data_IF_576364586291
#
_entry.id   IF_576364586291
#
_cell.length_a   1.000
_cell.length_b   1.000
_cell.length_c   1.000
_cell.angle_alpha   90.00
_cell.angle_beta   90.00
_cell.angle_gamma   90.00
#
_symmetry.space_group_name_H-M   'P 1'
#
loop_
_entity.id
_entity.type
_entity.pdbx_description
1 polymer ?
#
# COMPACT_ATOMS: atom_id res chain seq x y z
N UNK A 1 13.43 13.27 -4.26
CA UNK A 1 13.21 12.40 -5.10
C UNK A 1 12.39 12.31 -5.56
N UNK A 2 11.72 12.28 -6.55
CA UNK A 2 9.92 12.81 -6.86
C UNK A 2 9.75 10.82 -7.09
N UNK A 3 8.85 11.11 -6.36
CA UNK A 3 8.30 9.45 -6.66
C UNK A 3 6.89 9.07 -7.47
N UNK A 4 7.94 8.86 -8.65
CA UNK A 4 6.59 8.34 -9.41
C UNK A 4 5.91 6.91 -8.75
N UNK A 5 4.99 7.32 -7.95
CA UNK A 5 4.08 6.30 -7.81
C UNK A 5 3.07 6.08 -8.42
N UNK A 6 2.93 5.79 -9.31
CA UNK A 6 2.17 5.40 -10.44
C UNK A 6 0.44 5.97 -9.96
N UNK A 7 -0.15 6.86 -11.06
CA UNK A 7 -1.32 7.58 -10.70
C UNK A 7 -2.24 7.08 -9.98
N UNK A 8 -2.57 6.03 -10.13
CA UNK A 8 -3.62 5.29 -9.42
C UNK A 8 -3.21 4.74 -7.47
N UNK A 9 -2.15 5.20 -6.80
CA UNK A 9 -2.07 4.82 -5.33
C UNK A 9 -2.67 5.66 -5.00
N UNK A 10 -3.69 5.41 -3.60
CA UNK A 10 -3.69 6.06 -2.71
C UNK A 10 -2.87 7.37 -1.81
N UNK A 11 -2.76 7.92 -2.26
CA UNK A 11 -2.16 9.33 -0.80
C UNK A 11 -2.91 9.21 0.29
N UNK A 12 -2.87 8.17 1.43
CA UNK A 12 -3.33 8.48 2.36
C UNK A 12 -2.56 8.01 3.65
N UNK A 13 -3.36 8.40 5.11
CA UNK A 13 -2.21 8.24 5.99
C UNK A 13 -2.07 6.81 6.27
N UNK A 14 -3.03 5.86 5.80
CA UNK A 14 -2.55 4.08 5.87
C UNK A 14 -1.26 3.70 5.12
N UNK A 15 -0.81 4.60 4.19
CA UNK A 15 0.69 4.48 3.53
C UNK A 15 1.52 5.33 3.69
N UNK A 16 1.21 6.41 4.83
CA UNK A 16 2.31 7.49 5.04
C UNK A 16 3.27 6.96 5.34
N UNK A 17 4.86 6.85 5.31
CA UNK A 17 5.79 7.19 6.48
C UNK A 17 5.76 7.42 7.61
N UNK A 18 4.90 8.56 7.72
CA UNK A 18 5.02 9.43 9.09
C UNK A 18 3.72 9.16 9.85
N UNK A 19 3.09 7.70 9.60
CA UNK A 19 1.78 7.28 10.23
C UNK A 19 2.36 5.91 10.57
N UNK A 20 1.93 5.62 12.17
CA UNK A 20 2.27 4.59 12.93
C UNK A 20 0.43 4.10 12.72
N UNK A 21 0.59 2.59 12.66
CA UNK A 21 -0.63 1.77 12.57
C UNK A 21 -0.61 1.59 14.39
N UNK A 22 -2.04 1.53 14.80
CA UNK A 22 -1.90 1.22 16.06
C UNK A 22 -3.12 0.36 16.63
N UNK A 23 -3.62 0.11 17.58
CA UNK A 23 -4.55 -1.26 17.87
C UNK A 23 -5.98 -0.74 17.47
N UNK A 24 -6.12 -0.17 16.34
CA UNK A 24 -7.41 0.45 15.83
C UNK A 24 -7.89 0.30 14.72
N UNK A 25 -8.90 -0.29 13.84
CA UNK A 25 -8.98 -0.50 12.88
C UNK A 25 -8.97 0.61 12.25
N UNK A 26 -9.44 1.89 12.24
CA UNK A 26 -10.16 2.58 11.75
C UNK A 26 -9.22 4.03 11.43
N UNK A 27 -8.00 4.10 12.56
CA UNK A 27 -7.27 4.81 12.79
C UNK A 27 -6.04 4.68 12.77
N UNK A 28 -4.88 5.66 12.53
CA UNK A 28 -3.66 5.47 12.81
C UNK A 28 -2.99 7.26 13.42
N UNK A 29 -1.90 6.88 13.98
CA UNK A 29 -0.77 7.62 14.75
C UNK A 29 -0.10 8.40 13.34
N UNK A 30 -0.41 10.05 13.25
CA UNK A 30 0.15 10.45 12.50
C UNK A 30 1.01 11.60 13.00
N UNK A 31 2.61 10.97 12.95
CA UNK A 31 3.33 12.06 13.90
C UNK A 31 3.31 13.59 13.83
N UNK A 32 2.64 14.12 12.27
CA UNK A 32 2.33 15.72 12.41
C UNK A 32 0.84 15.76 13.00
N UNK A 33 -0.36 15.16 13.01
CA UNK A 33 -1.86 15.35 13.48
C UNK A 33 -2.24 14.97 14.68
N UNK A 34 -1.35 13.84 15.27
CA UNK A 34 -1.96 12.89 15.98
C UNK A 34 -2.69 11.82 15.51
N UNK A 35 -3.72 11.10 16.28
CA UNK A 35 -4.66 9.99 15.65
C UNK A 35 -5.80 10.76 14.29
N UNK A 36 -5.70 10.01 13.31
CA UNK A 36 -6.50 10.49 12.16
C UNK A 36 -6.73 8.96 11.76
N UNK A 37 -7.98 8.99 10.71
CA UNK A 37 -8.63 8.27 9.86
C UNK A 37 -7.44 7.20 9.16
N UNK A 38 -7.49 6.63 8.44
CA UNK A 38 -6.56 5.55 7.77
C UNK A 38 -6.61 6.27 6.79
N UNK A 39 -7.44 7.02 6.14
CA UNK A 39 -8.14 7.70 4.70
C UNK A 39 -7.17 8.94 4.61
N UNK A 40 -6.92 9.50 5.98
CA UNK A 40 -6.89 10.94 5.81
C UNK A 40 -5.61 11.12 5.11
N UNK A 41 -5.55 12.74 4.47
CA UNK A 41 -4.83 12.46 3.51
C UNK A 41 -3.71 13.85 3.85
N UNK A 42 -2.66 13.68 4.84
CA UNK A 42 -2.10 14.67 5.35
C UNK A 42 -1.19 15.52 4.28
N UNK A 43 -1.01 17.00 4.39
CA UNK A 43 -0.09 17.97 3.67
C UNK A 43 1.56 17.31 3.40
N UNK A 44 1.87 16.66 4.84
CA UNK A 44 3.25 16.32 4.28
C UNK A 44 3.45 14.61 3.99
N UNK A 45 2.62 14.15 3.28
CA UNK A 45 2.77 12.47 3.04
C UNK A 45 3.75 12.19 2.16
N UNK A 46 4.89 11.23 2.38
CA UNK A 46 4.73 10.38 1.99
C UNK A 46 5.26 8.92 1.88
N UNK A 47 5.16 8.39 0.68
CA UNK A 47 4.75 6.90 0.27
C UNK A 47 5.65 5.53 0.86
N UNK A 48 5.42 5.09 1.72
CA UNK A 48 5.99 3.63 2.53
C UNK A 48 5.45 2.63 1.90
N UNK A 49 5.72 1.80 0.94
CA UNK A 49 6.09 0.79 -0.07
C UNK A 49 6.05 -0.48 0.87
N UNK A 50 6.58 -0.85 2.09
CA UNK A 50 6.07 -1.70 3.29
C UNK A 50 4.77 -1.76 3.97
N UNK A 51 4.11 -0.69 4.13
CA UNK A 51 2.82 -0.93 4.77
C UNK A 51 1.96 -0.83 3.36
N UNK A 52 1.81 -1.25 1.90
CA UNK A 52 1.63 -1.87 1.01
C UNK A 52 1.03 -3.67 1.14
N UNK A 53 -0.28 -3.96 1.29
CA UNK A 53 -0.03 -5.27 0.97
C UNK A 53 -0.40 -5.73 -0.35
N UNK A 54 0.43 -6.35 -1.35
CA UNK A 54 0.38 -6.17 -2.62
C UNK A 54 -1.05 -7.54 -3.16
N UNK A 55 -1.61 -7.14 -4.43
CA UNK A 55 -2.77 -8.03 -4.24
C UNK A 55 -2.10 -9.20 -4.86
N UNK A 56 -2.68 -10.84 -4.81
CA UNK A 56 -2.00 -12.04 -5.00
C UNK A 56 -2.18 -11.90 -6.56
N UNK A 57 -0.76 -12.38 -7.35
CA UNK A 57 -0.79 -12.70 -8.42
C UNK A 57 -1.71 -13.71 -9.12
N UNK A 58 -2.55 -13.34 -10.21
CA UNK A 58 -3.11 -14.15 -10.76
C UNK A 58 -2.48 -15.80 -10.43
N UNK A 59 -3.82 -16.80 -10.58
CA UNK A 59 -3.27 -18.58 -10.54
C UNK A 59 -2.22 -18.62 -11.64
N UNK A 60 -1.37 -19.38 -11.67
CA UNK A 60 -0.73 -19.52 -12.73
C UNK A 60 -1.05 -20.68 -13.68
N UNK A 61 -1.21 -20.49 -15.41
CA UNK A 61 -1.63 -21.48 -16.21
C UNK A 61 -1.39 -22.60 -15.63
N UNK A 62 -2.83 -23.48 -15.88
CA UNK A 62 -2.34 -25.02 -16.22
C UNK A 62 -1.28 -25.61 -17.28
N UNK A 63 -0.61 -26.28 -16.84
CA UNK A 63 0.61 -26.67 -18.07
C UNK A 63 0.48 -27.93 -18.49
N UNK A 64 0.00 -28.00 -19.61
CA UNK A 64 -0.36 -29.66 -19.94
C UNK A 64 0.54 -30.19 -20.69
N UNK A 65 0.29 -31.39 -20.66
CA UNK A 65 1.42 -32.57 -21.36
C UNK A 65 1.98 -31.73 -22.67
N UNK A 66 1.20 -31.55 -23.37
CA UNK A 66 1.44 -31.32 -24.83
C UNK A 66 2.51 -29.99 -24.60
N UNK A 67 2.13 -29.07 -24.08
CA UNK A 67 2.84 -27.64 -23.71
C UNK A 67 4.64 -28.29 -22.96
N UNK A 68 4.51 -29.55 -23.16
CA UNK A 68 6.10 -30.33 -22.45
C UNK A 68 7.17 -31.14 -23.36
N UNK A 69 6.30 -31.12 -24.36
CA UNK A 69 7.08 -31.81 -25.90
C UNK A 69 7.46 -30.10 -26.58
N UNK A 70 8.84 -30.24 -26.70
CA UNK A 70 9.51 -28.72 -27.59
C UNK A 70 9.51 -29.12 -29.30
#
# INVERSE_FOLDING_TARGET
>A
MKHDISRDLPCVCEFCEHAAIINDEENVLCERRGIVSREYKCRKFVYDPLKRVPKPLPPLPKLSEDDLVL
#
